data_IF_668369737196
#
_entry.id   IF_668369737196
#
_cell.length_a   1.000
_cell.length_b   1.000
_cell.length_c   1.000
_cell.angle_alpha   90.00
_cell.angle_beta   90.00
_cell.angle_gamma   90.00
#
_symmetry.space_group_name_H-M   'P 1'
#
loop_
_entity.id
_entity.type
_entity.pdbx_description
1 polymer ?
#
# COMPACT_ATOMS: atom_id res chain seq x y z
N UNK A 1 -32.38 -15.00 2.53
CA UNK A 1 -31.08 -15.91 2.49
C UNK A 1 -30.20 -15.01 2.24
N UNK A 2 -29.23 -15.32 3.26
CA UNK A 2 -27.81 -13.86 3.50
C UNK A 2 -27.10 -14.67 2.36
N UNK A 3 -26.85 -13.16 2.05
CA UNK A 3 -25.93 -12.99 0.73
C UNK A 3 -24.66 -13.31 0.91
N UNK A 4 -23.88 -14.97 -0.18
CA UNK A 4 -22.79 -14.98 0.91
C UNK A 4 -21.64 -14.35 -0.15
N UNK A 5 -20.53 -13.16 0.32
CA UNK A 5 -19.64 -12.37 0.25
C UNK A 5 -18.40 -13.15 -0.45
N UNK A 6 -18.44 -13.05 -1.50
CA UNK A 6 -17.05 -13.48 -2.41
C UNK A 6 -16.06 -12.51 -2.50
N UNK A 7 -14.52 -13.27 -1.83
CA UNK A 7 -13.68 -12.48 -2.16
C UNK A 7 -12.48 -13.21 -3.52
N UNK A 8 -12.44 -11.97 -4.19
CA UNK A 8 -11.75 -11.45 -5.20
C UNK A 8 -10.31 -11.75 -5.31
N UNK A 9 -9.21 -11.92 -6.22
CA UNK A 9 -7.91 -11.13 -6.48
C UNK A 9 -7.84 -11.14 -7.67
N UNK A 10 -7.27 -9.59 -7.66
CA UNK A 10 -7.28 -9.45 -9.53
C UNK A 10 -5.69 -8.68 -9.17
N UNK A 11 -5.09 -9.34 -10.81
CA UNK A 11 -3.88 -8.41 -11.18
C UNK A 11 -3.75 -7.02 -11.34
N UNK A 12 -2.78 -5.95 -11.60
CA UNK A 12 -2.54 -4.84 -11.62
C UNK A 12 -1.25 -4.90 -12.15
N UNK A 13 -0.85 -4.23 -13.65
CA UNK A 13 0.60 -4.09 -13.85
C UNK A 13 0.73 -2.32 -13.88
N UNK A 14 1.65 -2.43 -12.78
CA UNK A 14 1.61 -1.03 -12.59
C UNK A 14 2.50 0.01 -13.78
N UNK A 15 3.11 -0.74 -14.41
CA UNK A 15 3.57 0.09 -15.92
C UNK A 15 2.51 0.11 -16.86
N UNK A 16 1.48 -0.36 -16.41
CA UNK A 16 0.12 -0.03 -17.57
C UNK A 16 -0.61 0.76 -16.76
N UNK A 17 -0.94 0.59 -15.68
CA UNK A 17 -1.59 1.45 -14.90
C UNK A 17 -1.70 1.68 -13.08
N UNK A 18 -1.73 2.96 -12.73
CA UNK A 18 -1.00 2.96 -11.77
C UNK A 18 -1.79 2.88 -10.21
N UNK A 19 -2.52 1.67 -10.79
CA UNK A 19 -3.62 1.80 -9.36
C UNK A 19 -3.28 1.99 -8.06
N UNK A 20 -2.58 2.69 -7.43
CA UNK A 20 -2.27 2.87 -5.68
C UNK A 20 -2.49 4.48 -6.18
N UNK A 21 -1.37 5.05 -7.39
CA UNK A 21 -2.15 6.85 -7.45
C UNK A 21 -3.42 6.73 -7.77
N UNK A 22 -4.18 6.02 -8.75
CA UNK A 22 -5.67 6.42 -8.73
C UNK A 22 -6.57 5.91 -6.96
N UNK A 23 -6.62 5.00 -6.42
CA UNK A 23 -6.78 4.93 -5.55
C UNK A 23 -6.57 5.81 -4.04
N UNK A 24 -5.51 6.73 -4.15
CA UNK A 24 -5.20 7.88 -3.30
C UNK A 24 -6.13 8.92 -3.86
N UNK A 25 -6.23 9.06 -4.84
CA UNK A 25 -6.97 10.26 -5.42
C UNK A 25 -8.62 10.05 -5.26
N UNK A 26 -8.78 8.89 -6.06
CA UNK A 26 -10.38 8.71 -6.36
C UNK A 26 -10.74 7.51 -5.66
N UNK A 27 -12.28 7.53 -5.17
CA UNK A 27 -12.68 6.81 -4.39
C UNK A 27 -13.38 5.57 -5.00
N UNK A 28 -13.68 5.82 -6.27
CA UNK A 28 -14.19 4.77 -7.45
C UNK A 28 -13.53 4.21 -8.69
N UNK A 29 -13.27 3.41 -9.23
CA UNK A 29 -12.60 3.06 -10.20
C UNK A 29 -13.66 2.14 -11.13
N UNK A 30 -13.96 2.57 -12.57
CA UNK A 30 -14.76 1.39 -13.40
C UNK A 30 -13.09 0.44 -13.85
N UNK A 31 -13.45 -0.45 -13.23
CA UNK A 31 -12.46 -1.59 -13.41
C UNK A 31 -12.47 -2.66 -14.82
N UNK A 32 -12.03 -2.88 -16.00
CA UNK A 32 -12.30 -3.18 -17.24
C UNK A 32 -12.51 -4.94 -16.84
N UNK A 33 -13.46 -5.61 -17.38
CA UNK A 33 -14.09 -6.91 -16.94
C UNK A 33 -14.65 -7.85 -18.49
N UNK A 34 -13.92 -9.15 -19.01
CA UNK A 34 -14.90 -10.17 -19.14
C UNK A 34 -15.84 -10.19 -19.05
N UNK A 35 -16.56 -10.39 -20.26
CA UNK A 35 -17.96 -10.74 -20.40
C UNK A 35 -18.77 -11.56 -19.42
N UNK A 36 -17.49 -12.83 -19.17
CA UNK A 36 -18.02 -13.97 -18.14
C UNK A 36 -17.98 -13.42 -16.71
N UNK A 37 -18.59 -12.50 -16.98
CA UNK A 37 -18.20 -11.70 -14.99
C UNK A 37 -19.08 -12.97 -14.36
N UNK A 38 -18.80 -12.65 -12.86
CA UNK A 38 -19.19 -13.80 -11.72
C UNK A 38 -19.00 -12.66 -10.41
N UNK A 39 -18.97 -11.38 -10.84
CA UNK A 39 -18.88 -10.48 -9.24
C UNK A 39 -20.60 -10.24 -9.33
N UNK A 40 -20.56 -10.26 -7.95
CA UNK A 40 -21.53 -9.79 -7.31
C UNK A 40 -21.70 -8.09 -7.03
N UNK A 41 -22.64 -7.11 -6.68
CA UNK A 41 -22.10 -6.17 -5.75
C UNK A 41 -22.44 -6.52 -4.19
N UNK A 42 -21.24 -5.88 -3.51
CA UNK A 42 -21.18 -6.38 -2.35
C UNK A 42 -20.07 -7.48 -2.37
N UNK A 43 -19.12 -7.87 -3.39
CA UNK A 43 -18.06 -8.69 -3.13
C UNK A 43 -17.25 -7.93 -3.18
N UNK A 44 -16.20 -8.46 -1.77
CA UNK A 44 -14.69 -8.01 -2.18
C UNK A 44 -13.76 -8.05 -3.24
N UNK A 45 -12.55 -7.05 -3.41
CA UNK A 45 -11.87 -7.35 -4.72
C UNK A 45 -10.75 -6.74 -4.34
N UNK A 46 -9.53 -7.39 -3.79
CA UNK A 46 -8.44 -7.22 -3.26
C UNK A 46 -7.31 -6.79 -4.67
N UNK A 47 -6.72 -5.78 -4.91
CA UNK A 47 -6.11 -5.76 -6.03
C UNK A 47 -4.23 -6.09 -5.96
N UNK A 48 -3.72 -7.38 -6.75
CA UNK A 48 -2.49 -7.19 -6.25
C UNK A 48 -1.60 -6.89 -7.38
N UNK A 49 -0.67 -5.92 -6.72
CA UNK A 49 0.18 -5.31 -7.77
C UNK A 49 1.24 -5.95 -8.15
N UNK A 50 1.27 -6.17 -9.27
CA UNK A 50 2.89 -6.96 -9.70
C UNK A 50 4.00 -6.08 -9.55
N UNK A 51 5.44 -6.54 -10.45
CA UNK A 51 6.51 -6.24 -9.81
C UNK A 51 6.88 -4.40 -10.22
N UNK A 52 7.24 -3.29 -9.43
CA UNK A 52 8.21 -3.98 -7.96
C UNK A 52 7.76 -4.34 -7.06
N UNK A 53 6.13 -3.77 -6.63
CA UNK A 53 5.03 -4.41 -5.33
C UNK A 53 5.33 -6.04 -5.05
N UNK A 54 4.85 -6.00 -5.98
CA UNK A 54 4.75 -7.73 -5.51
C UNK A 54 3.94 -8.30 -4.17
N UNK A 55 2.88 -7.45 -4.36
CA UNK A 55 1.88 -7.25 -2.77
C UNK A 55 0.43 -7.32 -3.45
N UNK A 56 -0.83 -7.68 -2.83
CA UNK A 56 -1.99 -7.09 -2.66
C UNK A 56 -2.42 -5.89 -1.59
N UNK A 57 -2.27 -5.17 -2.66
CA UNK A 57 -2.40 -3.50 -2.55
C UNK A 57 -3.50 -2.64 -1.80
N UNK A 58 -4.10 -3.32 -2.58
CA UNK A 58 -5.64 -2.02 -1.93
C UNK A 58 -6.98 -3.77 -1.89
N UNK A 59 -7.77 -3.05 -1.13
CA UNK A 59 -8.69 -3.85 -1.03
C UNK A 59 -10.04 -2.22 -1.32
N UNK A 60 -10.93 -3.33 -2.51
CA UNK A 60 -12.00 -2.24 -3.00
C UNK A 60 -13.38 -3.32 -2.51
N UNK A 61 -14.62 -2.59 -2.69
CA UNK A 61 -16.36 -3.51 -3.04
C UNK A 61 -16.76 -3.00 -4.29
N UNK A 62 -17.03 -4.02 -4.94
CA UNK A 62 -17.96 -3.75 -6.30
C UNK A 62 -19.34 -3.50 -5.53
N UNK A 63 -19.11 -1.97 -6.36
CA UNK A 63 -20.65 -1.30 -6.04
C UNK A 63 -21.45 -1.42 -7.00
N UNK A 64 -21.01 -1.29 -8.91
CA UNK A 64 -21.72 -1.39 -10.03
C UNK A 64 -20.98 -2.64 -10.98
N UNK A 65 -21.92 -3.58 -11.51
CA UNK A 65 -21.68 -4.52 -11.95
C UNK A 65 -22.19 -3.96 -13.59
N UNK A 66 -21.77 -4.70 -14.47
CA UNK A 66 -22.07 -4.32 -16.37
C UNK A 66 -22.39 -3.56 -16.19
N UNK A 67 -21.41 -2.34 -16.08
CA UNK A 67 -21.14 -1.07 -16.74
C UNK A 67 -20.76 -1.49 -18.06
N UNK A 68 -21.74 -0.81 -19.07
CA UNK A 68 -20.88 -0.45 -20.81
C UNK A 68 -20.23 0.55 -20.67
N UNK A 69 -19.18 0.55 -21.69
CA UNK A 69 -18.32 1.28 -21.86
C UNK A 69 -18.54 3.39 -21.99
N UNK A 70 -19.00 2.89 -22.80
CA UNK A 70 -20.27 4.72 -22.88
C UNK A 70 -20.66 5.41 -21.40
N UNK A 71 -20.58 4.18 -19.97
CA UNK A 71 -21.64 4.72 -19.43
C UNK A 71 -20.68 4.74 -18.16
N UNK A 72 -19.17 4.46 -18.25
CA UNK A 72 -17.87 4.51 -17.32
C UNK A 72 -17.17 6.02 -16.68
N UNK A 73 -16.90 6.27 -15.42
CA UNK A 73 -16.47 7.30 -14.88
C UNK A 73 -15.65 8.39 -15.74
N UNK A 74 -14.53 7.40 -16.47
CA UNK A 74 -13.56 7.70 -16.85
C UNK A 74 -12.83 9.05 -16.17
N UNK A 75 -12.90 9.04 -14.76
CA UNK A 75 -12.00 9.81 -14.61
C UNK A 75 -10.59 9.64 -13.81
N UNK A 76 -10.25 8.26 -14.32
CA UNK A 76 -8.78 7.44 -14.04
C UNK A 76 -7.49 7.44 -15.17
N UNK A 77 -8.07 7.97 -16.17
CA UNK A 77 -7.24 8.12 -17.52
C UNK A 77 -6.20 8.98 -17.26
N UNK A 78 -5.48 9.73 -16.31
CA UNK A 78 -4.03 10.47 -16.20
C UNK A 78 -3.12 8.96 -15.58
N UNK A 79 -4.17 8.10 -15.30
CA UNK A 79 -3.46 6.63 -14.13
C UNK A 79 -2.59 5.76 -15.21
N UNK A 80 -3.06 5.85 -16.29
CA UNK A 80 -2.65 5.21 -18.08
C UNK A 80 -1.04 5.69 -18.09
N UNK A 81 -0.10 4.26 -17.66
CA UNK A 81 1.14 5.04 -18.05
C UNK A 81 1.26 4.63 -19.78
N UNK A 82 0.59 3.81 -20.27
CA UNK A 82 1.09 3.75 -21.86
C UNK A 82 -0.80 3.61 -22.21
N UNK A 83 -0.93 4.53 -23.50
CA UNK A 83 -2.27 5.11 -24.37
C UNK A 83 -3.03 4.13 -24.77
N UNK A 84 -2.36 2.56 -23.91
CA UNK A 84 -3.37 1.04 -24.93
C UNK A 84 -4.98 1.36 -24.11
N UNK A 85 -5.75 2.04 -25.03
CA UNK A 85 -7.44 2.43 -24.30
C UNK A 85 -7.82 0.51 -23.54
N UNK A 86 -8.33 0.72 -22.61
CA UNK A 86 -8.91 -0.74 -22.61
C UNK A 86 -10.32 -1.18 -23.45
N UNK A 87 -9.87 -2.14 -24.92
CA UNK A 87 -10.28 -2.42 -25.11
C UNK A 87 -11.60 -3.39 -24.84
N UNK A 88 -11.99 -3.61 -23.65
CA UNK A 88 -13.09 -4.13 -22.87
C UNK A 88 -14.34 -3.35 -22.88
N UNK A 89 -15.34 -4.35 -23.16
CA UNK A 89 -16.94 -3.82 -23.42
C UNK A 89 -17.99 -4.04 -22.11
N UNK A 90 -17.33 -4.05 -21.13
CA UNK A 90 -18.01 -4.38 -19.71
C UNK A 90 -17.02 -3.44 -18.58
N UNK A 91 -17.35 -3.53 -17.95
CA UNK A 91 -16.74 -2.69 -16.84
C UNK A 91 -17.05 -3.17 -15.34
N UNK A 92 -16.98 -3.19 -14.30
CA UNK A 92 -17.15 -3.09 -12.55
C UNK A 92 -16.43 -2.09 -12.44
N UNK A 93 -17.49 -1.10 -11.43
CA UNK A 93 -17.04 -0.03 -10.09
C UNK A 93 -16.24 -0.71 -9.33
N UNK A 94 -15.56 -0.47 -8.64
CA UNK A 94 -14.62 -0.67 -7.39
C UNK A 94 -14.61 0.28 -6.61
N UNK A 95 -15.18 0.25 -5.39
CA UNK A 95 -15.58 1.49 -4.70
C UNK A 95 -14.08 1.20 -3.47
N UNK A 96 -13.18 2.06 -3.39
CA UNK A 96 -11.95 2.02 -2.22
C UNK A 96 -12.27 1.72 -0.86
N UNK A 97 -11.72 0.60 -0.17
CA UNK A 97 -12.12 0.37 0.67
C UNK A 97 -10.68 1.13 2.07
N UNK A 98 -9.71 0.63 1.86
CA UNK A 98 -8.45 1.11 2.49
C UNK A 98 -6.91 0.07 1.44
N UNK A 99 -6.01 0.34 1.86
CA UNK A 99 -4.64 0.16 1.25
C UNK A 99 -4.37 -1.14 2.37
N UNK A 100 -3.84 -1.89 1.98
CA UNK A 100 -3.66 -3.21 2.63
C UNK A 100 -2.03 -3.08 2.90
N UNK A 101 -1.59 -3.92 4.25
CA UNK A 101 -0.18 -4.34 4.92
C UNK A 101 0.45 -4.55 3.63
N UNK A 102 1.23 -4.23 2.40
CA UNK A 102 2.25 -4.84 1.76
C UNK A 102 3.05 -6.00 1.95
N UNK A 103 3.63 -5.61 3.04
CA UNK A 103 4.69 -6.92 3.88
C UNK A 103 4.19 -7.73 4.14
N UNK A 104 3.17 -7.51 4.80
CA UNK A 104 2.32 -8.69 5.33
C UNK A 104 1.65 -10.08 3.87
N UNK A 105 0.98 -8.87 3.12
CA UNK A 105 0.64 -9.27 2.07
C UNK A 105 1.15 -9.81 0.98
N UNK A 106 2.32 -9.62 1.00
CA UNK A 106 3.56 -9.87 0.11
C UNK A 106 3.72 -11.57 -0.70
N UNK A 107 3.90 -11.45 -2.06
CA UNK A 107 3.74 -12.54 -3.02
C UNK A 107 4.25 -14.12 -2.02
N UNK A 108 5.08 -13.73 -1.64
CA UNK A 108 5.84 -15.07 -1.08
C UNK A 108 5.22 -15.51 0.31
N UNK A 109 4.74 -14.65 1.21
CA UNK A 109 3.84 -14.53 2.25
C UNK A 109 2.30 -15.12 1.89
N UNK A 110 1.83 -14.35 0.79
CA UNK A 110 0.74 -15.33 -0.13
C UNK A 110 0.78 -16.97 -0.25
N UNK A 111 1.92 -16.82 -0.82
CA UNK A 111 2.00 -18.16 -1.71
C UNK A 111 2.63 -19.36 -0.48
N UNK A 112 3.00 -19.30 0.52
CA UNK A 112 2.66 -19.98 2.02
C UNK A 112 1.90 -20.10 2.30
N UNK A 113 0.83 -19.70 2.13
CA UNK A 113 -0.36 -19.63 2.38
C UNK A 113 -1.62 -19.75 1.23
N UNK A 114 -1.39 -20.51 0.60
CA UNK A 114 -2.36 -21.34 -0.63
C UNK A 114 -2.59 -20.44 -2.07
N UNK A 115 -1.70 -19.44 -2.17
CA UNK A 115 -1.13 -18.96 -3.57
C UNK A 115 -0.46 -19.58 -4.14
N UNK A 116 -0.96 -20.30 -5.09
CA UNK A 116 0.19 -21.07 -6.06
C UNK A 116 1.19 -20.20 -6.98
N UNK A 117 0.74 -19.65 -7.56
CA UNK A 117 1.44 -18.59 -8.26
C UNK A 117 1.37 -16.94 -8.14
N UNK A 118 1.87 -15.85 -8.64
CA UNK A 118 1.43 -14.35 -8.56
C UNK A 118 0.29 -14.74 -9.58
N UNK A 119 -1.05 -13.54 -9.49
CA UNK A 119 -1.93 -13.92 -10.21
C UNK A 119 -1.87 -13.14 -11.84
N UNK A 120 -1.93 -14.00 -12.69
CA UNK A 120 -2.12 -13.39 -13.97
C UNK A 120 -3.82 -13.45 -14.56
N UNK A 121 -4.31 -13.67 -13.86
CA UNK A 121 -5.84 -12.99 -14.11
C UNK A 121 -6.62 -13.24 -13.04
N UNK A 122 -7.92 -13.13 -12.68
CA UNK A 122 -8.96 -12.89 -11.55
C UNK A 122 -9.09 -14.18 -10.91
N UNK A 123 -8.59 -14.39 -9.53
CA UNK A 123 -9.07 -15.64 -9.09
C UNK A 123 -9.94 -15.52 -7.33
N UNK A 124 -10.56 -16.16 -7.56
CA UNK A 124 -11.23 -16.22 -6.27
C UNK A 124 -10.48 -16.64 -5.46
N UNK A 125 -10.45 -16.25 -3.95
CA UNK A 125 -9.81 -16.32 -2.99
C UNK A 125 -10.62 -17.11 -2.23
N UNK A 126 -10.15 -18.49 -1.52
CA UNK A 126 -11.16 -19.33 -0.93
C UNK A 126 -9.54 -19.80 0.04
N UNK A 127 -10.60 -20.52 1.25
CA UNK A 127 -9.66 -21.36 2.56
C UNK A 127 -8.63 -20.70 3.28
N UNK A 128 -7.43 -21.38 3.29
CA UNK A 128 -6.69 -20.88 3.92
C UNK A 128 -5.94 -19.51 3.61
N UNK A 129 -6.17 -18.91 1.82
CA UNK A 129 -5.47 -17.89 1.70
C UNK A 129 -6.40 -16.84 2.09
N UNK A 130 -7.53 -17.21 2.34
CA UNK A 130 -9.06 -16.14 2.37
C UNK A 130 -8.74 -16.06 3.90
N UNK A 131 -8.27 -16.75 5.04
CA UNK A 131 -8.52 -16.79 6.40
C UNK A 131 -6.74 -15.87 6.54
N UNK A 132 -5.61 -16.16 6.18
CA UNK A 132 -4.55 -15.25 5.99
C UNK A 132 -4.52 -14.08 5.82
N UNK A 133 -5.28 -14.16 4.66
CA UNK A 133 -5.81 -12.10 4.40
C UNK A 133 -6.44 -11.48 5.07
N UNK A 134 -7.73 -11.90 5.71
CA UNK A 134 -8.82 -12.05 6.90
C UNK A 134 -7.89 -11.51 8.20
N UNK A 135 -7.07 -12.22 8.39
CA UNK A 135 -6.17 -11.70 9.22
C UNK A 135 -5.91 -10.65 9.84
N UNK A 136 -5.13 -9.69 8.71
CA UNK A 136 -4.88 -8.59 9.09
C UNK A 136 -5.36 -7.31 8.37
N UNK A 137 -7.10 -7.80 8.04
CA UNK A 137 -8.00 -6.70 7.97
C UNK A 137 -8.41 -6.58 9.58
N UNK A 138 -8.48 -7.44 10.58
CA UNK A 138 -8.87 -7.23 12.12
C UNK A 138 -7.90 -5.88 12.15
N UNK A 139 -6.61 -5.93 11.94
CA UNK A 139 -5.47 -5.20 12.86
C UNK A 139 -5.39 -4.17 12.41
N UNK A 140 -6.23 -3.99 11.01
CA UNK A 140 -6.22 -2.29 9.90
C UNK A 140 -7.22 -1.09 10.14
N UNK A 141 -8.03 -1.31 12.14
CA UNK A 141 -8.72 -0.15 12.31
C UNK A 141 -8.10 0.48 13.10
N UNK A 142 -6.66 0.41 13.26
CA UNK A 142 -5.57 1.05 13.39
C UNK A 142 -5.09 1.37 11.80
N UNK A 143 -4.81 2.58 11.79
CA UNK A 143 -4.51 3.06 10.32
C UNK A 143 -2.72 2.69 10.44
N UNK A 144 -2.38 1.67 9.61
CA UNK A 144 -1.18 1.21 9.86
C UNK A 144 -0.57 2.46 8.98
N UNK A 145 0.50 3.03 10.47
CA UNK A 145 1.49 4.30 10.58
C UNK A 145 2.38 3.51 9.18
N UNK A 146 2.40 4.49 8.35
CA UNK A 146 2.84 4.02 7.23
C UNK A 146 4.72 3.81 7.67
N UNK A 147 4.86 2.87 8.10
CA UNK A 147 6.16 2.29 7.56
C UNK A 147 6.71 2.55 6.17
N UNK A 148 6.84 3.83 6.00
CA UNK A 148 7.53 3.94 5.40
C UNK A 148 8.75 3.16 4.82
N UNK A 149 9.25 2.04 4.34
CA UNK A 149 10.57 1.02 4.80
C UNK A 149 11.76 2.81 4.33
N UNK A 150 11.90 3.38 5.37
CA UNK A 150 12.77 4.22 5.44
C UNK A 150 14.04 3.75 4.78
N UNK A 151 14.50 4.41 3.60
CA UNK A 151 16.07 3.62 3.12
C UNK A 151 16.63 3.24 4.24
N UNK A 152 17.20 2.22 4.23
CA UNK A 152 18.65 1.81 5.07
C UNK A 152 19.59 2.74 4.89
N UNK A 153 19.74 3.36 4.04
CA UNK A 153 21.19 4.63 3.76
C UNK A 153 20.13 5.87 3.47
N UNK A 154 20.47 6.85 4.35
CA UNK A 154 19.50 8.31 4.09
C UNK A 154 21.38 8.92 3.95
N UNK A 155 21.23 10.26 3.01
CA UNK A 155 22.36 11.25 2.62
C UNK A 155 20.93 12.47 2.99
N UNK A 156 21.68 13.41 3.79
CA UNK A 156 20.86 14.47 3.88
C UNK A 156 22.34 15.54 3.29
N UNK A 157 21.83 16.20 2.48
CA UNK A 157 22.71 17.02 1.31
C UNK A 157 21.74 18.33 1.52
N UNK A 158 22.74 19.34 1.70
CA UNK A 158 22.69 20.76 2.10
C UNK A 158 24.37 21.38 1.84
N UNK A 159 24.10 23.14 2.34
CA UNK A 159 25.49 23.99 1.89
C UNK A 159 25.67 23.78 4.06
N UNK A 160 26.60 24.18 4.11
CA UNK A 160 26.78 24.20 5.87
C UNK A 160 25.79 25.26 6.27
N UNK A 161 25.34 24.73 7.79
CA UNK A 161 24.37 25.56 8.65
C UNK A 161 23.15 25.73 8.04
N UNK A 162 22.33 24.49 7.55
CA UNK A 162 21.05 24.23 7.28
C UNK A 162 20.75 22.90 7.74
N UNK A 163 20.94 23.24 8.92
CA UNK A 163 20.52 21.75 9.62
C UNK A 163 20.95 20.29 9.84
N UNK A 164 21.28 20.26 9.37
CA UNK A 164 21.72 18.76 8.75
C UNK A 164 21.80 17.96 9.90
N UNK A 165 22.44 18.50 11.10
CA UNK A 165 22.60 17.82 12.45
C UNK A 165 21.34 17.45 13.20
N UNK A 166 20.40 18.86 12.95
CA UNK A 166 19.79 19.11 13.66
C UNK A 166 18.67 18.10 13.16
N UNK A 167 18.43 18.13 11.74
CA UNK A 167 17.34 16.94 11.26
C UNK A 167 17.99 15.37 11.24
N UNK A 168 19.13 15.21 11.93
CA UNK A 168 19.62 13.59 11.56
C UNK A 168 19.07 13.28 13.32
N UNK A 169 19.07 14.18 14.66
CA UNK A 169 18.46 13.87 15.72
C UNK A 169 17.25 13.23 15.62
N UNK A 170 16.42 14.56 14.75
CA UNK A 170 15.03 14.23 14.45
C UNK A 170 14.31 12.99 14.06
N UNK A 171 15.25 12.59 12.86
CA UNK A 171 15.24 11.82 11.87
C UNK A 171 15.36 10.22 12.70
N UNK A 172 16.75 10.05 13.25
CA UNK A 172 16.99 8.86 14.23
C UNK A 172 16.07 8.65 15.12
N UNK A 173 15.53 9.70 16.28
CA UNK A 173 14.27 9.21 17.16
C UNK A 173 12.99 8.84 16.03
N UNK A 174 12.96 9.86 15.42
CA UNK A 174 11.48 9.15 13.64
C UNK A 174 11.43 7.78 13.81
N UNK A 175 12.62 6.97 13.38
CA UNK A 175 13.24 5.26 13.37
C UNK A 175 12.58 4.75 14.53
N UNK A 176 13.31 5.18 15.47
CA UNK A 176 13.37 3.73 16.65
C UNK A 176 11.99 4.34 17.13
N UNK A 177 11.65 5.29 17.31
CA UNK A 177 10.75 5.88 18.50
C UNK A 177 9.89 6.56 17.76
N UNK A 178 8.69 6.25 16.45
CA UNK A 178 7.85 7.09 15.80
C UNK A 178 6.76 7.75 16.51
N UNK A 179 6.24 7.72 18.10
CA UNK A 179 5.04 7.86 18.61
C UNK A 179 5.54 8.79 19.84
N UNK A 180 7.08 8.69 20.37
CA UNK A 180 7.58 9.74 20.94
C UNK A 180 7.81 11.08 19.98
N UNK A 181 8.35 10.72 18.65
CA UNK A 181 8.97 11.73 18.03
C UNK A 181 7.36 12.43 17.48
N UNK A 182 6.34 11.93 17.08
CA UNK A 182 5.28 12.89 17.19
C UNK A 182 4.76 13.60 17.90
N UNK A 183 5.02 13.31 19.68
CA UNK A 183 4.15 13.54 20.74
C UNK A 183 4.99 14.71 20.95
N UNK A 184 6.20 15.16 20.29
CA UNK A 184 7.06 15.73 21.27
C UNK A 184 8.17 16.23 20.11
N UNK A 185 7.57 16.01 18.60
CA UNK A 185 8.45 17.16 17.53
C UNK A 185 8.73 18.39 17.57
N UNK A 186 7.53 19.39 18.62
CA UNK A 186 8.33 20.55 18.90
C UNK A 186 8.82 20.91 19.63
N UNK A 187 9.51 19.56 20.99
CA UNK A 187 9.94 20.14 21.64
C UNK A 187 11.47 19.30 21.58
N UNK A 188 12.43 20.32 21.39
CA UNK A 188 13.95 19.70 20.58
C UNK A 188 14.20 19.35 22.22
N UNK A 189 14.23 19.89 23.08
CA UNK A 189 14.61 19.34 24.27
C UNK A 189 14.56 17.70 24.66
N UNK A 190 13.10 17.77 24.97
CA UNK A 190 13.04 16.32 24.95
C UNK A 190 13.75 15.28 23.69
N UNK A 191 13.45 15.39 22.51
CA UNK A 191 13.89 14.86 21.47
C UNK A 191 15.76 14.56 22.00
N UNK A 192 16.65 15.86 22.48
CA UNK A 192 17.88 15.24 22.16
C UNK A 192 17.94 14.49 23.90
N UNK A 193 17.51 14.25 24.82
CA UNK A 193 17.39 13.75 26.05
C UNK A 193 16.92 12.13 25.38
N UNK A 194 16.07 12.03 24.48
CA UNK A 194 15.72 10.82 24.09
C UNK A 194 16.83 10.13 23.23
N UNK A 195 17.02 11.04 22.25
CA UNK A 195 18.49 10.61 21.19
C UNK A 195 19.65 10.12 22.08
N UNK A 196 20.27 11.31 23.04
CA UNK A 196 20.96 10.45 24.29
C UNK A 196 21.06 9.18 25.17
N UNK A 197 19.59 8.99 25.23
CA UNK A 197 19.21 7.70 25.67
C UNK A 197 19.22 6.63 25.01
N UNK A 198 19.36 6.63 23.64
CA UNK A 198 19.24 5.77 22.92
C UNK A 198 20.56 5.53 22.08
N UNK A 199 21.50 6.61 22.02
CA UNK A 199 22.54 6.16 22.13
C UNK A 199 23.59 5.26 23.50
N UNK A 200 23.12 5.92 25.18
CA UNK A 200 23.56 5.08 25.52
C UNK A 200 22.82 3.62 26.05
N UNK A 201 21.93 3.22 25.06
CA UNK A 201 21.52 1.89 24.90
C UNK A 201 22.36 1.17 23.81
N UNK A 202 22.49 1.80 23.21
CA UNK A 202 23.40 1.08 21.98
C UNK A 202 22.58 0.78 20.75
N UNK A 203 21.62 1.88 20.82
CA UNK A 203 20.28 1.96 19.91
C UNK A 203 20.67 2.44 18.59
N UNK A 204 21.75 3.53 19.18
CA UNK A 204 22.46 4.63 18.11
C UNK A 204 23.32 4.69 18.00
N UNK A 205 24.44 4.92 17.10
CA UNK A 205 25.74 5.43 17.04
C UNK A 205 25.91 6.27 16.33
N UNK A 206 26.39 7.54 17.16
CA UNK A 206 26.86 8.64 16.23
C UNK A 206 28.44 9.10 15.82
N UNK A 207 29.38 8.58 14.30
CA UNK A 207 30.55 8.80 14.44
C UNK A 207 30.27 9.76 13.34
N UNK A 208 31.65 11.01 14.02
CA UNK A 208 31.79 11.68 12.87
C UNK A 208 33.06 11.14 12.05
N UNK A 209 33.19 11.76 10.70
CA UNK A 209 34.03 11.50 9.72
C UNK A 209 34.91 12.99 9.75
N UNK A 210 36.15 12.51 10.11
CA UNK A 210 36.90 14.18 9.66
C UNK A 210 37.75 13.88 8.29
N UNK A 211 38.46 14.61 7.28
CA UNK A 211 38.62 14.29 6.59
C UNK A 211 40.36 14.34 6.83
N UNK A 212 41.41 13.85 6.57
CA UNK A 212 42.55 13.51 7.27
C UNK A 212 43.25 14.41 5.92
#
# INVERSE_FOLDING_TARGET
MEKKTKYWLIPNNPNVYDAIGAFKELKEIDWGNKSNNKFKIGDIVYIYVSKPIQSIAIKTEVSKIDIPKDEILGNDEKYFLNHNIDDRESFVRLKFLEFTNQDNLSLQNLQENGLKQAPQSKITIKDDLLKYILKFEKIGNTMPKSTQKQALNQILYGSPGTGKTFNTINRAIEIIDSDFYKENRDDREALKEKFEEYKKAGQIEFITFHQS
#
